data_IF_564113589268
#
_entry.id   IF_564113589268
#
_cell.length_a   1.000
_cell.length_b   1.000
_cell.length_c   1.000
_cell.angle_alpha   90.00
_cell.angle_beta   90.00
_cell.angle_gamma   90.00
#
_symmetry.space_group_name_H-M   'P 1'
#
loop_
_entity.id
_entity.type
_entity.pdbx_description
1 polymer ?
#
# COMPACT_ATOMS: atom_id res chain seq x y z
N UNK A 1 11.78 6.16 10.65
CA UNK A 1 10.57 5.77 9.75
C UNK A 1 10.59 5.37 8.56
N UNK A 2 10.06 4.17 8.05
CA UNK A 2 10.05 3.26 6.94
C UNK A 2 8.98 4.25 5.74
N UNK A 3 9.68 4.84 5.19
CA UNK A 3 8.57 5.84 4.13
C UNK A 3 8.32 5.13 3.16
N UNK A 4 7.42 3.97 2.83
CA UNK A 4 7.08 3.52 1.73
C UNK A 4 6.35 4.28 0.39
N UNK A 5 6.72 3.77 -0.41
CA UNK A 5 6.35 4.36 -1.75
C UNK A 5 5.55 3.58 -2.48
N UNK A 6 3.90 3.71 -2.85
CA UNK A 6 3.39 3.16 -3.61
C UNK A 6 2.73 4.14 -4.88
N UNK A 7 2.22 3.09 -6.07
CA UNK A 7 1.71 3.57 -6.79
C UNK A 7 0.88 2.87 -7.52
N UNK A 8 -0.49 3.50 -7.57
CA UNK A 8 -1.75 2.80 -8.04
C UNK A 8 -2.73 2.46 -9.05
N UNK A 9 -1.50 4.08 -10.04
CA UNK A 9 -1.87 3.72 -11.49
C UNK A 9 -0.77 4.17 -12.02
N UNK A 10 -0.34 3.54 -13.52
CA UNK A 10 0.59 3.41 -13.96
C UNK A 10 1.09 5.17 -14.51
N UNK A 11 -0.26 5.91 -14.86
CA UNK A 11 -0.03 7.17 -15.36
C UNK A 11 -0.06 7.86 -13.90
N UNK A 12 0.27 7.71 -12.93
CA UNK A 12 -0.02 8.31 -11.57
C UNK A 12 1.23 8.23 -11.08
N UNK A 13 2.24 9.63 -10.51
CA UNK A 13 3.15 9.24 -9.87
C UNK A 13 3.31 8.51 -8.33
N UNK A 14 4.63 7.94 -8.04
CA UNK A 14 4.72 7.41 -6.88
C UNK A 14 4.01 8.41 -5.82
N UNK A 15 3.51 8.07 -4.75
CA UNK A 15 2.54 8.78 -3.69
C UNK A 15 3.80 8.07 -2.17
N UNK A 16 4.01 8.99 -1.42
CA UNK A 16 4.10 8.39 -0.30
C UNK A 16 3.04 8.19 0.54
N UNK A 17 3.08 6.52 1.24
CA UNK A 17 2.24 5.95 2.06
C UNK A 17 2.56 6.00 2.91
N UNK A 18 1.94 6.51 4.58
CA UNK A 18 2.72 6.66 5.69
C UNK A 18 1.58 5.27 6.28
N UNK A 19 0.58 4.66 5.93
CA UNK A 19 -0.97 4.24 6.67
C UNK A 19 -0.38 2.70 6.57
N UNK A 20 0.81 2.13 6.52
CA UNK A 20 0.90 0.92 5.82
C UNK A 20 0.09 0.11 4.91
N UNK A 21 0.50 -0.83 4.95
CA UNK A 21 -0.28 -2.28 3.97
C UNK A 21 -0.72 -3.34 4.94
N UNK A 22 -2.05 -3.68 5.63
CA UNK A 22 -2.00 -4.52 6.29
C UNK A 22 -1.76 -6.06 5.54
N UNK A 23 -0.93 -6.43 6.92
CA UNK A 23 -0.68 -7.83 6.16
C UNK A 23 0.66 -7.97 5.47
N UNK A 24 1.07 -6.61 4.90
CA UNK A 24 1.98 -7.34 3.94
C UNK A 24 3.69 -7.08 4.71
N UNK A 25 4.58 -8.34 5.00
CA UNK A 25 5.70 -8.32 5.20
C UNK A 25 6.49 -7.48 4.45
N UNK A 26 6.80 -6.26 4.22
CA UNK A 26 7.55 -5.27 3.13
C UNK A 26 9.23 -5.68 3.34
N UNK A 27 9.60 -5.93 2.91
CA UNK A 27 11.40 -6.37 3.00
C UNK A 27 11.74 -5.34 2.36
N UNK A 28 13.14 -4.13 3.05
CA UNK A 28 14.13 -3.56 1.85
C UNK A 28 14.59 -4.00 1.11
N UNK A 29 15.34 -3.76 -0.31
CA UNK A 29 15.36 -4.87 -1.03
C UNK A 29 14.72 -5.47 -1.87
N UNK A 30 13.47 -5.70 -2.00
CA UNK A 30 12.22 -6.19 -2.70
C UNK A 30 11.04 -5.36 -3.24
N UNK A 31 10.94 -5.55 -4.55
CA UNK A 31 10.12 -5.10 -5.34
C UNK A 31 8.76 -5.88 -5.17
N UNK A 32 7.54 -5.41 -5.23
CA UNK A 32 6.12 -5.87 -4.34
C UNK A 32 5.30 -5.30 -5.69
N UNK A 33 4.96 -6.04 -6.24
CA UNK A 33 3.60 -5.75 -6.95
C UNK A 33 2.49 -6.56 -6.09
N UNK A 34 1.57 -5.80 -5.57
CA UNK A 34 0.32 -6.12 -5.28
C UNK A 34 -1.02 -5.88 -5.98
N UNK A 35 -2.22 -7.00 -6.01
CA UNK A 35 -3.07 -6.24 -5.66
C UNK A 35 -3.95 -5.82 -5.22
N UNK A 36 -3.97 -4.54 -4.43
CA UNK A 36 -4.72 -3.46 -3.35
C UNK A 36 -6.39 -3.70 -3.50
N UNK A 37 -7.01 -4.05 -2.62
CA UNK A 37 -8.29 -3.89 -2.45
C UNK A 37 -8.11 -2.55 -1.26
N UNK A 38 -9.06 -1.50 -1.93
CA UNK A 38 -9.19 -0.16 -1.03
C UNK A 38 -10.96 -0.35 -0.69
N UNK A 39 -10.58 -0.67 0.72
CA UNK A 39 -11.83 -0.42 1.79
C UNK A 39 -12.19 0.86 2.39
N UNK A 40 -12.99 1.71 2.00
CA UNK A 40 -13.41 2.65 2.67
C UNK A 40 -14.00 2.22 4.14
N UNK A 41 -13.32 2.74 5.37
CA UNK A 41 -13.86 2.42 6.57
C UNK A 41 -15.14 3.86 6.72
N UNK A 42 -16.29 2.83 7.22
CA UNK A 42 -17.57 3.53 6.99
C UNK A 42 -17.60 5.09 7.76
N UNK A 43 -16.86 4.84 9.04
CA UNK A 43 -16.59 6.39 9.65
C UNK A 43 -14.97 5.98 10.42
N UNK A 44 -14.48 7.22 9.11
CA UNK A 44 -13.37 7.78 9.59
C UNK A 44 -13.12 8.39 10.89
N UNK A 45 -11.95 7.89 11.34
CA UNK A 45 -11.31 9.07 12.84
C UNK A 45 -11.29 10.60 12.19
N UNK A 46 -11.48 11.79 12.42
CA UNK A 46 -11.40 12.71 11.88
C UNK A 46 -10.01 13.20 11.59
N UNK A 47 -8.67 12.77 11.97
CA UNK A 47 -7.26 12.79 11.46
C UNK A 47 -6.91 11.42 10.93
N UNK A 48 -7.72 10.27 10.73
CA UNK A 48 -7.25 9.25 10.01
C UNK A 48 -7.57 9.22 8.19
N UNK A 49 -6.78 8.36 7.66
CA UNK A 49 -7.53 8.23 6.42
C UNK A 49 -8.34 7.13 6.48
N UNK A 50 -9.88 7.22 5.73
CA UNK A 50 -10.52 6.68 5.94
C UNK A 50 -10.78 5.27 4.52
N UNK A 51 -9.72 4.88 4.32
CA UNK A 51 -9.20 4.37 3.04
C UNK A 51 -7.96 3.41 4.11
N UNK A 52 -8.36 1.93 4.10
CA UNK A 52 -7.66 0.69 4.51
C UNK A 52 -7.06 -0.01 3.32
N UNK A 53 -6.02 -0.06 2.56
CA UNK A 53 -5.62 -0.96 1.65
C UNK A 53 -5.10 -2.10 2.34
N UNK A 54 -6.23 -3.10 1.77
CA UNK A 54 -5.47 -5.00 2.24
C UNK A 54 -5.22 -5.35 0.96
N UNK A 55 -4.28 -6.34 0.57
CA UNK A 55 -3.23 -6.97 -0.47
C UNK A 55 -4.67 -8.37 -0.57
N UNK A 56 -4.97 -8.09 -1.61
CA UNK A 56 -5.57 -9.02 -2.01
C UNK A 56 -4.83 -9.83 -2.99
N UNK A 57 -3.92 -10.24 -3.43
CA UNK A 57 -2.85 -10.94 -3.89
C UNK A 57 -1.45 -10.29 -4.24
N UNK A 58 -0.47 -11.07 -3.60
CA UNK A 58 1.29 -10.54 -4.72
C UNK A 58 1.36 -11.18 -6.05
N UNK A 59 0.86 -10.27 -7.17
CA UNK A 59 1.46 -10.44 -8.01
C UNK A 59 2.54 -10.51 -8.49
N UNK A 60 4.02 -10.09 -7.83
CA UNK A 60 4.94 -10.19 -8.39
C UNK A 60 5.70 -9.87 -7.17
N UNK A 61 6.61 -10.71 -6.88
CA UNK A 61 8.08 -10.57 -5.85
C UNK A 61 9.25 -10.53 -6.22
N UNK A 62 10.21 -9.88 -6.42
CA UNK A 62 11.29 -9.66 -6.94
C UNK A 62 12.59 -9.05 -6.07
N UNK A 63 13.56 -10.07 -5.72
CA UNK A 63 15.03 -9.01 -4.94
C UNK A 63 15.08 -8.04 -6.33
N UNK A 64 15.35 -6.94 -5.56
CA UNK A 64 16.28 -5.82 -6.83
C UNK A 64 17.56 -5.86 -6.64
#
# INVERSE_FOLDING_TARGET
>A
MDCLQVCTNPNEPWRHWYSGIEGNDYRPGYEYRLEIAECRAPNPAADGSSIRWVPKRIVRQQPR
#
